data_IF_641548235932
#
_entry.id   IF_641548235932
#
_cell.length_a   1.000
_cell.length_b   1.000
_cell.length_c   1.000
_cell.angle_alpha   90.00
_cell.angle_beta   90.00
_cell.angle_gamma   90.00
#
_symmetry.space_group_name_H-M   'P 1'
#
loop_
_entity.id
_entity.type
_entity.pdbx_description
1 polymer ?
#
# COMPACT_ATOMS: atom_id res chain seq x y z
N UNK A 1 -19.06 15.80 36.11
CA UNK A 1 -19.13 14.73 35.56
C UNK A 1 -17.63 13.95 35.56
N UNK A 2 -18.32 12.75 36.07
CA UNK A 2 -16.96 11.89 36.16
C UNK A 2 -16.13 11.19 34.91
N UNK A 3 -14.85 12.03 34.57
CA UNK A 3 -13.89 11.28 33.67
C UNK A 3 -14.45 9.67 33.51
N UNK A 4 -14.92 9.27 32.66
CA UNK A 4 -14.49 7.57 32.62
C UNK A 4 -13.28 6.83 32.10
N UNK A 5 -13.16 6.31 33.22
CA UNK A 5 -11.58 5.52 32.59
C UNK A 5 -12.02 4.96 31.44
N UNK A 6 -10.49 5.08 30.16
CA UNK A 6 -10.15 4.43 29.06
C UNK A 6 -9.91 3.41 29.61
N UNK A 7 -10.40 1.98 28.12
CA UNK A 7 -10.42 0.89 27.89
C UNK A 7 -9.13 0.65 27.48
N UNK A 8 -8.75 -0.25 27.56
CA UNK A 8 -6.67 -0.90 27.38
C UNK A 8 -7.16 -0.57 26.14
N UNK A 9 -7.29 -0.62 24.65
CA UNK A 9 -7.48 -0.64 23.35
C UNK A 9 -7.81 0.66 22.92
N UNK A 10 -8.19 1.61 23.98
CA UNK A 10 -8.23 3.24 23.73
C UNK A 10 -6.65 3.91 23.98
N UNK A 11 -6.27 3.02 25.04
CA UNK A 11 -5.01 3.87 25.72
C UNK A 11 -3.63 2.88 24.18
N UNK A 12 -3.96 1.57 23.79
CA UNK A 12 -2.98 0.72 22.72
C UNK A 12 -3.28 1.87 21.44
N UNK A 13 -4.12 2.45 20.87
CA UNK A 13 -4.54 2.94 19.57
C UNK A 13 -3.83 4.53 19.86
N UNK A 14 -4.33 5.22 21.12
CA UNK A 14 -3.54 5.95 21.50
C UNK A 14 -2.11 6.17 21.83
N UNK A 15 -0.99 4.96 22.23
CA UNK A 15 0.12 4.59 21.67
C UNK A 15 1.08 4.87 20.59
N UNK A 16 -0.30 3.98 19.35
CA UNK A 16 -0.02 3.72 18.13
C UNK A 16 0.24 5.14 17.37
N UNK A 17 -0.39 5.80 17.58
CA UNK A 17 -1.11 6.97 17.07
C UNK A 17 0.38 8.04 17.28
N UNK A 18 1.17 8.39 18.90
CA UNK A 18 1.90 8.80 19.25
C UNK A 18 2.64 8.01 18.78
N UNK A 19 3.32 7.00 19.24
CA UNK A 19 4.32 6.29 18.31
C UNK A 19 4.69 6.82 16.73
N UNK A 20 3.61 6.99 15.91
CA UNK A 20 3.50 7.28 14.59
C UNK A 20 3.73 8.99 14.11
N UNK A 21 3.05 9.83 15.22
CA UNK A 21 3.61 10.60 14.56
C UNK A 21 4.90 11.23 15.26
N UNK A 22 5.55 10.88 16.57
CA UNK A 22 7.07 10.87 16.41
C UNK A 22 7.90 10.11 16.13
N UNK A 23 7.34 9.40 15.37
CA UNK A 23 8.60 8.60 14.27
C UNK A 23 9.58 9.30 14.01
N UNK A 24 10.90 8.64 13.62
CA UNK A 24 11.98 9.35 12.84
C UNK A 24 11.70 9.15 11.69
N UNK A 25 11.87 10.39 10.86
CA UNK A 25 11.53 10.47 9.32
C UNK A 25 13.30 10.74 8.78
N UNK A 26 13.27 9.82 8.54
CA UNK A 26 14.96 9.67 7.15
C UNK A 26 15.15 10.27 6.34
N UNK A 27 15.69 11.79 6.15
CA UNK A 27 15.51 12.48 4.82
C UNK A 27 16.73 11.26 3.80
N UNK A 28 17.76 10.74 4.38
CA UNK A 28 18.81 9.38 3.91
C UNK A 28 19.01 8.50 4.65
N UNK A 29 18.48 7.59 3.57
CA UNK A 29 18.67 5.88 4.13
C UNK A 29 20.04 5.66 4.15
N UNK A 30 21.07 5.11 5.02
CA UNK A 30 22.23 4.35 4.71
C UNK A 30 21.66 2.76 4.95
N UNK A 31 22.61 1.78 4.88
CA UNK A 31 22.96 0.74 5.07
C UNK A 31 22.71 0.59 6.90
N UNK A 32 23.93 1.41 7.28
CA UNK A 32 23.90 1.31 8.44
C UNK A 32 22.69 1.37 9.11
N UNK A 33 21.58 2.54 8.96
CA UNK A 33 20.33 3.30 9.34
C UNK A 33 19.29 2.04 9.30
N UNK A 34 19.19 1.64 7.81
CA UNK A 34 18.35 0.53 7.54
C UNK A 34 18.65 -0.72 8.49
N UNK A 35 19.62 -1.08 8.75
CA UNK A 35 19.86 -2.80 9.16
C UNK A 35 19.46 -2.32 10.79
N UNK A 36 19.53 -0.88 11.32
CA UNK A 36 19.13 -0.89 12.73
C UNK A 36 18.16 -0.39 12.74
N UNK A 37 17.10 -0.41 12.20
CA UNK A 37 15.42 0.44 12.29
C UNK A 37 14.75 -1.61 12.94
N UNK A 38 13.81 -1.09 13.64
CA UNK A 38 13.44 -2.54 13.90
C UNK A 38 12.18 -3.17 12.35
N UNK A 39 12.20 -4.52 12.02
CA UNK A 39 11.27 -4.79 11.45
C UNK A 39 9.84 -4.56 11.62
N UNK A 40 8.96 -4.22 12.71
CA UNK A 40 8.10 -3.51 12.68
C UNK A 40 8.03 -2.05 12.25
N UNK A 41 9.30 -0.98 11.92
CA UNK A 41 8.99 0.28 11.83
C UNK A 41 9.65 0.17 10.38
N UNK A 42 10.04 -0.81 9.66
CA UNK A 42 11.00 -0.58 9.01
C UNK A 42 10.42 -0.64 6.95
N UNK A 43 9.45 -1.00 6.50
CA UNK A 43 8.29 -0.85 6.10
C UNK A 43 7.91 0.96 5.96
N UNK A 44 7.80 1.35 6.94
CA UNK A 44 7.10 2.86 7.18
C UNK A 44 8.42 4.17 7.02
N UNK A 45 9.98 3.22 7.42
CA UNK A 45 10.83 4.02 7.33
C UNK A 45 11.35 4.34 5.71
N UNK A 46 11.14 3.37 5.31
CA UNK A 46 11.11 3.43 3.94
C UNK A 46 10.06 4.52 2.97
N UNK A 47 8.89 4.19 3.08
CA UNK A 47 7.92 5.07 2.90
C UNK A 47 8.03 6.50 2.78
N UNK A 48 8.34 6.94 4.24
CA UNK A 48 8.68 7.93 4.81
C UNK A 48 10.38 8.82 4.23
N UNK A 49 10.45 7.76 4.37
CA UNK A 49 12.15 8.27 3.12
C UNK A 49 11.89 8.59 1.52
N UNK A 50 10.98 7.89 1.15
CA UNK A 50 10.58 7.92 -0.20
C UNK A 50 9.55 9.14 -0.17
N UNK A 51 8.68 9.50 0.15
CA UNK A 51 8.01 10.24 0.62
C UNK A 51 8.42 11.95 1.11
N UNK A 52 9.44 12.47 1.09
CA UNK A 52 10.74 13.08 1.29
C UNK A 52 11.16 13.72 0.30
N UNK A 53 11.05 12.78 -0.98
CA UNK A 53 11.56 13.50 -2.42
C UNK A 53 10.49 13.39 -3.07
N UNK A 54 9.02 13.37 -2.80
CA UNK A 54 8.16 13.79 -3.61
C UNK A 54 7.27 15.34 -2.92
N UNK A 55 7.00 15.86 -4.14
CA UNK A 55 6.12 17.71 -3.80
C UNK A 55 4.65 17.61 -2.68
N UNK A 56 5.21 18.25 -1.62
CA UNK A 56 3.91 17.60 -0.49
C UNK A 56 2.44 18.10 -1.47
N UNK A 57 2.10 17.92 -2.90
CA UNK A 57 0.63 17.75 -3.86
C UNK A 57 0.72 16.45 -4.01
N UNK A 58 1.91 15.65 -4.29
CA UNK A 58 2.25 14.70 -5.17
C UNK A 58 1.96 14.95 -6.43
N UNK A 59 2.39 16.25 -6.87
CA UNK A 59 1.96 16.11 -8.47
C UNK A 59 3.35 15.59 -9.08
N UNK A 60 4.37 15.03 -8.98
CA UNK A 60 5.73 14.90 -9.32
C UNK A 60 5.68 13.45 -8.71
N UNK A 61 4.73 12.58 -8.01
CA UNK A 61 4.95 10.95 -7.12
C UNK A 61 5.33 9.90 -8.06
N UNK A 62 4.63 10.11 -9.17
CA UNK A 62 4.90 8.94 -10.40
C UNK A 62 6.19 9.56 -10.80
N UNK A 63 6.63 10.45 -11.35
CA UNK A 63 8.17 10.64 -11.78
C UNK A 63 9.32 10.57 -10.77
N UNK A 64 8.74 10.72 -9.78
CA UNK A 64 10.02 10.50 -8.69
C UNK A 64 9.85 9.37 -8.36
N UNK A 65 9.22 8.67 -8.14
CA UNK A 65 8.80 6.82 -7.71
C UNK A 65 9.54 5.98 -8.76
N UNK A 66 9.10 6.74 -9.96
CA UNK A 66 9.82 5.55 -11.28
C UNK A 66 11.20 5.87 -11.36
N UNK A 67 12.06 7.07 -10.97
CA UNK A 67 13.28 7.51 -10.92
C UNK A 67 14.16 6.34 -9.93
N UNK A 68 13.36 5.90 -8.68
CA UNK A 68 14.12 5.40 -7.48
C UNK A 68 14.49 4.20 -8.17
N UNK A 69 15.25 3.24 -7.39
CA UNK A 69 15.60 2.07 -7.45
C UNK A 69 15.01 1.20 -7.31
N UNK A 70 14.90 0.24 -8.21
CA UNK A 70 13.49 -1.38 -8.47
C UNK A 70 13.10 -1.74 -7.17
N UNK A 71 13.96 -2.01 -6.42
CA UNK A 71 13.13 -1.77 -4.76
C UNK A 71 12.74 -1.02 -3.96
N UNK A 72 12.76 0.61 -4.29
CA UNK A 72 11.92 1.16 -3.77
C UNK A 72 10.36 1.73 -4.56
N UNK A 73 10.69 1.37 -5.95
CA UNK A 73 9.41 1.20 -6.68
C UNK A 73 8.55 0.15 -6.08
N UNK A 74 9.32 -0.98 -5.93
CA UNK A 74 8.25 -2.10 -5.34
C UNK A 74 7.56 -2.35 -4.08
N UNK A 75 8.69 -1.85 -3.33
CA UNK A 75 7.88 -1.58 -1.87
C UNK A 75 6.79 -0.61 -1.60
N UNK A 76 7.21 0.61 -2.61
CA UNK A 76 6.19 1.69 -2.82
C UNK A 76 4.67 1.02 -3.09
N UNK A 77 4.82 0.76 -4.24
CA UNK A 77 3.78 0.06 -5.33
C UNK A 77 2.72 -0.69 -3.95
N UNK A 78 2.97 -1.96 -3.71
CA UNK A 78 2.79 -2.81 -2.94
C UNK A 78 2.62 -2.10 -1.41
N UNK A 79 2.91 -1.40 -1.15
CA UNK A 79 2.19 -0.66 0.50
C UNK A 79 1.19 0.01 0.02
N UNK A 80 1.11 1.17 -1.12
CA UNK A 80 0.14 1.51 -1.22
C UNK A 80 -1.34 0.83 -1.90
N UNK A 81 -1.03 -0.56 -2.60
CA UNK A 81 -1.84 -1.40 -3.07
C UNK A 81 -2.91 -2.16 -1.87
N UNK A 82 -1.78 -2.71 -0.98
CA UNK A 82 -2.27 -2.79 0.31
C UNK A 82 -3.07 -2.02 1.24
N UNK A 83 -2.63 -0.52 1.10
CA UNK A 83 -3.40 0.34 1.77
C UNK A 83 -4.77 0.67 1.23
N UNK A 84 -4.62 0.89 -0.12
CA UNK A 84 -6.46 1.01 -0.73
C UNK A 84 -7.07 -0.32 -0.86
N UNK A 85 -6.75 -1.54 -0.83
CA UNK A 85 -7.23 -2.46 -0.97
C UNK A 85 -8.33 -2.78 0.36
N UNK A 86 -7.25 -2.40 1.64
CA UNK A 86 -7.47 -3.03 2.93
C UNK A 86 -8.43 -1.51 3.28
N UNK A 87 -8.64 -0.60 2.73
CA UNK A 87 -9.25 0.43 2.94
C UNK A 87 -10.96 0.57 2.50
N UNK A 88 -10.64 0.03 0.87
CA UNK A 88 -12.02 -0.01 -0.02
C UNK A 88 -11.41 -1.02 -0.77
N UNK A 89 -10.82 -1.99 -0.97
CA UNK A 89 -11.16 -2.77 -1.98
C UNK A 89 -10.34 -2.55 -3.15
N UNK A 90 -10.30 -3.20 -4.09
CA UNK A 90 -9.60 -3.36 -5.48
C UNK A 90 -10.53 -1.95 -6.29
N UNK A 91 -11.49 -1.98 -6.10
CA UNK A 91 -12.60 -0.47 -6.69
C UNK A 91 -11.61 0.50 -5.99
N UNK A 92 -11.58 0.80 -4.90
CA UNK A 92 -10.89 1.93 -4.11
C UNK A 92 -9.51 1.99 -4.74
N UNK A 93 -8.90 1.16 -4.72
CA UNK A 93 -7.33 1.15 -5.30
C UNK A 93 -7.27 1.70 -7.16
N UNK A 94 -8.23 1.27 -7.76
CA UNK A 94 -8.30 1.33 -9.22
C UNK A 94 -9.41 2.63 -9.45
N UNK A 95 -10.16 3.02 -8.76
CA UNK A 95 -10.90 4.44 -8.38
C UNK A 95 -9.70 6.11 -8.42
N UNK A 96 -8.59 5.23 -7.06
CA UNK A 96 -7.79 6.58 -6.73
C UNK A 96 -6.63 6.80 -8.09
N UNK A 97 -5.89 7.69 -8.08
CA UNK A 97 -4.69 8.06 -8.42
C UNK A 97 -3.78 7.43 -8.67
N UNK A 98 -3.38 6.88 -7.21
CA UNK A 98 -2.51 5.41 -7.11
C UNK A 98 -2.41 4.44 -7.96
N UNK A 99 -3.80 4.11 -8.50
CA UNK A 99 -3.56 2.95 -9.82
C UNK A 99 -2.64 3.18 -11.10
N UNK A 100 -2.10 4.41 -10.96
CA UNK A 100 -1.19 4.81 -12.24
C UNK A 100 0.51 3.14 -11.51
N UNK A 101 0.13 2.78 -10.40
CA UNK A 101 1.36 2.11 -9.84
C UNK A 101 0.94 0.84 -10.12
N UNK A 102 -0.46 0.32 -10.80
CA UNK A 102 -0.60 -0.85 -10.77
C UNK A 102 0.19 -2.41 -11.24
N UNK A 103 0.97 -1.42 -12.48
CA UNK A 103 1.97 -2.80 -13.24
C UNK A 103 3.40 -2.93 -12.13
N UNK A 104 3.70 -1.43 -11.75
CA UNK A 104 4.58 -1.49 -10.42
C UNK A 104 4.13 -2.48 -9.41
N UNK A 105 3.22 -2.26 -8.51
CA UNK A 105 3.06 -3.08 -8.06
C UNK A 105 2.89 -4.62 -8.37
N UNK A 106 2.44 -5.20 -9.31
CA UNK A 106 2.55 -6.78 -9.93
C UNK A 106 4.33 -6.85 -9.89
N UNK A 107 4.76 -5.98 -10.48
CA UNK A 107 5.99 -6.30 -10.41
C UNK A 107 6.71 -6.70 -9.15
N UNK A 108 6.20 -5.59 -8.30
CA UNK A 108 6.76 -5.51 -7.13
C UNK A 108 6.30 -6.77 -6.04
N UNK A 109 5.18 -7.12 -6.46
CA UNK A 109 5.25 -8.50 -5.86
C UNK A 109 5.42 -9.80 -6.35
N UNK A 110 5.99 -10.22 -7.94
CA UNK A 110 6.89 -10.86 -8.38
C UNK A 110 8.39 -10.65 -8.12
N UNK A 111 8.72 -9.62 -7.35
CA UNK A 111 9.92 -9.53 -7.17
C UNK A 111 10.58 -10.04 -5.81
N UNK A 112 9.67 -9.87 -5.11
CA UNK A 112 9.40 -10.02 -3.73
C UNK A 112 8.85 -11.74 -3.04
N UNK A 113 8.85 -12.01 -4.39
CA UNK A 113 8.40 -13.32 -4.36
C UNK A 113 6.88 -13.97 -4.09
N UNK A 114 6.00 -12.59 -3.79
CA UNK A 114 4.52 -13.01 -3.59
C UNK A 114 3.82 -13.54 -4.68
N UNK A 115 4.20 -14.89 -5.18
CA UNK A 115 3.30 -15.65 -6.33
C UNK A 115 1.38 -15.51 -6.41
N UNK A 116 0.84 -15.95 -4.90
CA UNK A 116 -0.14 -15.88 -5.22
C UNK A 116 -0.73 -14.34 -5.33
N UNK A 117 -0.39 -13.79 -4.57
CA UNK A 117 -0.51 -12.50 -4.77
C UNK A 117 -0.22 -11.44 -6.07
N UNK A 118 0.89 -11.72 -6.58
CA UNK A 118 1.14 -11.60 -7.99
C UNK A 118 0.16 -11.83 -9.40
N UNK A 119 -0.37 -13.15 -9.09
CA UNK A 119 -1.18 -13.83 -10.07
C UNK A 119 -2.81 -13.42 -9.50
N UNK A 120 -2.88 -12.64 -8.51
CA UNK A 120 -4.54 -11.96 -8.15
C UNK A 120 -4.44 -10.52 -8.61
N UNK A 121 -2.85 -10.45 -8.73
CA UNK A 121 -2.78 -8.33 -8.81
C UNK A 121 -2.97 -8.60 -10.72
N UNK A 122 -2.43 -10.14 -11.20
CA UNK A 122 -2.65 -9.73 -12.88
C UNK A 122 -4.07 -10.09 -13.22
N UNK A 123 -4.99 -10.81 -12.24
CA UNK A 123 -6.13 -10.88 -13.07
C UNK A 123 -7.00 -9.48 -12.23
N UNK A 124 -6.70 -8.17 -10.98
CA UNK A 124 -7.09 -7.41 -11.29
C UNK A 124 -6.82 -6.56 -11.98
N UNK A 125 -5.97 -6.48 -13.24
CA UNK A 125 -5.31 -5.85 -13.57
C UNK A 125 -6.17 -5.96 -15.09
N UNK A 126 -6.34 -6.98 -15.40
CA UNK A 126 -6.95 -7.80 -16.38
C UNK A 126 -8.56 -7.13 -16.30
N UNK A 127 -9.32 -7.40 -15.35
CA UNK A 127 -10.40 -7.17 -15.19
C UNK A 127 -10.91 -5.74 -15.33
N UNK A 128 -9.80 -5.02 -13.89
CA UNK A 128 -10.05 -3.52 -15.07
C UNK A 128 -9.38 -2.71 -16.13
N UNK A 129 -8.73 -3.80 -17.25
CA UNK A 129 -8.90 -2.79 -18.60
C UNK A 129 -10.01 -3.45 -19.09
N UNK A 130 -10.63 -4.58 -18.86
CA UNK A 130 -11.77 -4.65 -19.46
C UNK A 130 -13.37 -4.55 -19.17
N UNK A 131 -12.92 -3.85 -17.95
CA UNK A 131 -14.45 -3.50 -17.28
C UNK A 131 -13.91 -1.87 -16.90
N UNK A 132 -13.03 -0.69 -17.22
CA UNK A 132 -13.11 0.34 -17.18
C UNK A 132 -13.86 1.09 -16.99
N UNK A 133 -14.99 1.52 -17.18
CA UNK A 133 -15.89 2.29 -17.93
C UNK A 133 -16.87 1.84 -16.43
N UNK A 134 -17.06 0.57 -16.01
CA UNK A 134 -18.01 0.20 -15.13
C UNK A 134 -17.25 0.36 -13.47
N UNK A 135 -15.96 0.35 -13.85
CA UNK A 135 -15.01 0.60 -11.99
C UNK A 135 -14.47 2.21 -11.50
N UNK A 136 -14.42 2.55 -12.82
CA UNK A 136 -14.25 4.81 -13.11
C UNK A 136 -15.57 5.53 -13.05
N UNK A 137 -16.49 5.05 -13.56
CA UNK A 137 -17.20 5.84 -13.77
C UNK A 137 -18.82 5.82 -13.19
N UNK A 138 -19.36 6.81 -12.36
CA UNK A 138 -20.55 6.14 -12.03
C UNK A 138 -21.77 6.76 -12.10
N UNK A 139 -22.72 6.23 -13.18
CA UNK A 139 -23.29 6.52 -14.08
C UNK A 139 -24.38 7.59 -13.29
N UNK A 140 -25.08 6.84 -11.74
CA UNK A 140 -25.75 7.54 -11.09
C UNK A 140 -25.31 8.26 -9.82
N UNK A 141 -25.42 9.59 -9.87
CA UNK A 141 -24.51 10.05 -8.61
C UNK A 141 -25.63 9.86 -7.17
N UNK A 142 -26.79 8.96 -7.55
CA UNK A 142 -28.16 9.67 -6.40
C UNK A 142 -27.20 8.05 -5.28
N UNK A 143 -27.45 7.86 -4.26
CA UNK A 143 -27.02 7.13 -2.94
C UNK A 143 -27.39 5.68 -3.29
N UNK A 144 -28.31 5.20 -4.12
CA UNK A 144 -28.86 4.29 -5.01
C UNK A 144 -27.32 3.96 -6.42
N UNK A 145 -27.47 4.69 -6.61
CA UNK A 145 -26.65 4.57 -7.91
C UNK A 145 -24.88 4.16 -7.36
N UNK A 146 -24.64 5.03 -6.14
CA UNK A 146 -23.22 4.86 -5.70
C UNK A 146 -23.18 3.24 -4.93
N UNK A 147 -24.77 2.75 -4.28
CA UNK A 147 -24.66 1.67 -3.62
C UNK A 147 -24.45 0.28 -4.95
N UNK A 148 -25.35 0.83 -5.59
CA UNK A 148 -24.86 -0.16 -7.24
C UNK A 148 -23.69 -0.25 -7.21
N UNK A 149 -23.09 0.51 -8.14
CA UNK A 149 -21.61 0.91 -8.49
C UNK A 149 -20.30 0.20 -7.41
N UNK A 150 -20.84 -0.41 -6.14
CA UNK A 150 -20.03 -0.40 -5.49
C UNK A 150 -20.06 -2.23 -5.23
N UNK A 151 -21.95 -2.84 -5.19
CA UNK A 151 -22.36 -4.00 -4.98
C UNK A 151 -21.86 -5.04 -6.03
N UNK A 152 -21.99 -3.83 -7.59
CA UNK A 152 -22.25 -4.97 -8.74
C UNK A 152 -20.36 -4.95 -9.28
N UNK A 153 -19.68 -4.41 -8.52
CA UNK A 153 -18.16 -4.25 -9.33
C UNK A 153 -17.47 -5.65 -9.20
N UNK A 154 -16.82 -5.68 -10.42
CA UNK A 154 -16.42 -6.99 -10.40
C UNK A 154 -15.53 -7.27 -9.68
N UNK A 155 -14.68 -6.48 -9.11
CA UNK A 155 -13.50 -6.77 -8.83
C UNK A 155 -13.56 -6.76 -7.30
N UNK A 156 -14.78 -6.61 -6.49
CA UNK A 156 -15.27 -7.29 -5.46
C UNK A 156 -15.07 -8.52 -4.85
N UNK A 157 -14.99 -9.04 -5.43
CA UNK A 157 -14.51 -10.97 -5.92
C UNK A 157 -13.32 -11.41 -5.77
N UNK A 158 -12.30 -10.46 -5.45
CA UNK A 158 -11.14 -10.33 -5.34
C UNK A 158 -10.76 -9.66 -4.01
N UNK A 159 -11.49 -8.92 -3.32
CA UNK A 159 -10.69 -8.24 -2.18
C UNK A 159 -10.69 -9.32 -1.43
N UNK A 160 -12.02 -10.04 -0.67
CA UNK A 160 -11.73 -11.66 0.48
C UNK A 160 -10.70 -12.21 0.42
N UNK A 161 -10.45 -12.74 -1.49
CA UNK A 161 -9.30 -13.67 -1.84
C UNK A 161 -7.68 -12.72 -1.33
N UNK A 162 -7.54 -11.43 -1.38
CA UNK A 162 -6.59 -10.47 -1.59
C UNK A 162 -6.77 -10.88 0.21
N UNK A 163 -7.27 -10.54 0.91
CA UNK A 163 -7.15 -10.53 2.63
C UNK A 163 -6.98 -12.10 3.24
N UNK A 164 -6.79 -13.09 2.52
CA UNK A 164 -6.69 -13.94 2.49
C UNK A 164 -5.43 -14.22 2.57
N UNK A 165 -4.76 -14.19 0.69
CA UNK A 165 -3.64 -13.93 0.44
C UNK A 165 -2.40 -13.33 1.20
N UNK A 166 -2.65 -12.12 1.92
CA UNK A 166 -1.71 -11.66 2.31
C UNK A 166 -1.46 -12.03 3.43
N UNK A 167 -2.32 -12.96 4.07
CA UNK A 167 -1.91 -13.74 5.14
C UNK A 167 -0.92 -15.09 5.81
N UNK A 168 -1.85 -15.34 4.25
CA UNK A 168 -1.37 -17.03 3.58
C UNK A 168 0.39 -16.57 3.04
N UNK A 169 0.72 -15.32 2.47
CA UNK A 169 1.73 -15.76 2.19
C UNK A 169 2.88 -14.51 3.09
N UNK A 170 2.13 -14.76 3.41
CA UNK A 170 2.64 -13.17 4.94
C UNK A 170 3.79 -12.19 4.13
N UNK A 171 3.03 -11.22 3.55
CA UNK A 171 3.17 -9.92 2.87
C UNK A 171 3.75 -9.16 3.43
N UNK A 172 3.90 -8.80 4.83
CA UNK A 172 4.70 -8.04 5.64
C UNK A 172 5.75 -8.69 5.61
N UNK A 173 6.31 -9.60 6.05
CA UNK A 173 7.32 -10.60 5.94
C UNK A 173 8.04 -10.96 4.87
N UNK A 174 7.42 -10.93 3.92
CA UNK A 174 8.18 -10.75 2.30
C UNK A 174 8.72 -9.64 2.28
N UNK A 175 7.78 -8.45 2.51
CA UNK A 175 8.79 -6.91 2.16
C UNK A 175 9.59 -6.66 3.15
N UNK A 176 9.82 -7.20 4.16
CA UNK A 176 10.91 -7.20 5.52
C UNK A 176 12.32 -7.88 4.42
N UNK A 177 12.21 -8.88 4.59
CA UNK A 177 12.92 -10.34 3.96
C UNK A 177 13.96 -9.64 2.79
N UNK A 178 12.66 -9.27 1.86
CA UNK A 178 13.39 -8.52 0.33
C UNK A 178 14.25 -7.09 0.73
N UNK A 179 13.79 -6.38 1.20
CA UNK A 179 14.61 -4.61 1.74
C UNK A 179 16.13 -5.71 2.71
N UNK A 180 15.79 -6.22 3.66
CA UNK A 180 17.00 -7.16 4.36
C UNK A 180 17.91 -7.20 3.67
N UNK A 181 17.28 -8.27 2.35
CA UNK A 181 18.99 -9.25 1.84
C UNK A 181 18.83 -8.11 0.28
N UNK A 182 18.30 -6.93 0.00
CA UNK A 182 18.38 -5.62 -0.99
C UNK A 182 19.04 -4.43 -0.36
N UNK A 183 19.96 -4.45 0.74
CA UNK A 183 19.62 -3.20 1.39
C UNK A 183 20.41 -1.90 0.09
N UNK A 184 21.23 -2.29 -0.94
CA UNK A 184 21.94 -1.58 -1.79
C UNK A 184 20.57 -0.72 -2.51
N UNK A 185 19.83 -1.24 -2.52
CA UNK A 185 18.68 -0.55 -3.42
C UNK A 185 17.82 0.05 -2.36
N UNK A 186 17.68 0.41 -1.31
CA UNK A 186 17.33 1.44 -0.42
C UNK A 186 18.21 2.34 0.05
N UNK A 187 19.03 2.98 0.05
CA UNK A 187 20.32 3.65 0.01
C UNK A 187 19.53 4.83 -0.88
N UNK A 188 20.63 6.07 -0.48
CA UNK A 188 20.49 7.46 -1.15
C UNK A 188 22.37 7.91 -1.29
#
# INVERSE_FOLDING_TARGET
MKKREKREWEYDMENLVHSFLNRTIYEKLTKHIIASIPDEALVQAIIDNIQTKISPDFSDEYDVVTKLSAGRQAVYAIFYLECEVCNGGFSQFFYNSISVFAEDALYGLERIGAVKLSALMKQAISLYKENKKEITEIEDETIEGYHKFYSDNPLNKLDDIFYLLIKEENLSALIINYIRNNLNEFVD
#
